data_IF_420618497993
#
_entry.id   IF_420618497993
#
_cell.length_a   1.000
_cell.length_b   1.000
_cell.length_c   1.000
_cell.angle_alpha   90.00
_cell.angle_beta   90.00
_cell.angle_gamma   90.00
#
_symmetry.space_group_name_H-M   'P 1'
#
loop_
_entity.id
_entity.type
_entity.pdbx_description
1 polymer ?
#
# COMPACT_ATOMS: atom_id res chain seq x y z
N UNK A 1 -1.36 7.92 -13.22
CA UNK A 1 -2.52 6.82 -12.53
C UNK A 1 -3.69 6.61 -13.16
N UNK A 2 -4.48 7.49 -14.03
CA UNK A 2 -5.63 7.39 -14.82
C UNK A 2 -5.01 6.41 -16.08
N UNK A 3 -4.46 6.70 -16.43
CA UNK A 3 -4.29 5.91 -17.65
C UNK A 3 -4.11 4.33 -17.45
N UNK A 4 -3.58 3.91 -16.61
CA UNK A 4 -3.37 3.08 -15.43
C UNK A 4 -4.32 2.32 -15.17
N UNK A 5 -5.65 2.74 -14.67
CA UNK A 5 -6.26 2.47 -14.48
C UNK A 5 -8.11 2.22 -15.54
N UNK A 6 -7.35 2.84 -16.74
CA UNK A 6 -8.18 2.93 -17.81
C UNK A 6 -7.72 1.76 -18.66
N UNK A 7 -6.52 1.15 -18.61
CA UNK A 7 -5.66 0.18 -19.14
C UNK A 7 -5.98 -1.23 -18.21
N UNK A 8 -6.47 -1.28 -17.14
CA UNK A 8 -6.56 -1.88 -16.07
C UNK A 8 -5.20 -2.60 -15.06
N UNK A 9 -4.46 -1.56 -15.39
CA UNK A 9 -3.22 -2.05 -15.07
C UNK A 9 -3.16 -2.09 -13.65
N UNK A 10 -2.29 -3.52 -12.69
CA UNK A 10 -2.37 -2.91 -11.20
C UNK A 10 -1.47 -2.43 -11.42
N UNK A 11 -1.53 -2.25 -9.99
CA UNK A 11 -0.28 -1.04 -9.41
C UNK A 11 -0.20 -1.70 -7.53
N UNK A 12 1.85 -1.53 -7.92
CA UNK A 12 2.55 -2.35 -6.65
C UNK A 12 2.85 -0.91 -6.20
N UNK A 13 3.21 -0.56 -5.17
CA UNK A 13 3.84 0.34 -4.11
C UNK A 13 4.97 -0.18 -3.50
N UNK A 14 6.01 0.22 -4.02
CA UNK A 14 7.32 0.08 -2.66
C UNK A 14 7.72 1.20 -2.45
N UNK A 15 9.20 1.06 -1.52
CA UNK A 15 9.75 2.35 -0.69
C UNK A 15 10.90 2.53 -2.16
N UNK A 16 11.07 1.91 -2.98
CA UNK A 16 12.27 1.94 -3.57
C UNK A 16 13.67 2.19 -3.03
N UNK A 17 13.86 1.46 -1.79
CA UNK A 17 14.95 1.96 -0.56
C UNK A 17 15.95 1.68 -1.10
N UNK A 18 16.94 3.26 -1.62
CA UNK A 18 18.41 3.34 -2.11
C UNK A 18 18.96 4.68 -1.23
N UNK A 19 20.17 4.57 -1.36
CA UNK A 19 20.65 6.04 -1.16
C UNK A 19 21.02 6.81 -1.60
N UNK A 20 20.54 6.98 -3.23
CA UNK A 20 20.72 7.83 -3.97
C UNK A 20 19.65 8.56 -4.44
N UNK A 21 18.29 8.18 -4.71
CA UNK A 21 17.37 8.41 -4.81
C UNK A 21 16.41 8.61 -4.00
N UNK A 22 16.05 7.12 -2.61
CA UNK A 22 15.01 7.35 -2.25
C UNK A 22 15.52 6.64 -1.25
N UNK A 23 16.06 7.59 -0.07
CA UNK A 23 16.45 6.75 1.48
C UNK A 23 15.44 6.54 2.64
N UNK A 24 14.54 5.95 1.98
CA UNK A 24 12.87 5.68 2.80
C UNK A 24 12.35 4.53 2.53
N UNK A 25 12.33 3.83 4.05
CA UNK A 25 12.32 2.72 4.28
C UNK A 25 10.74 2.88 4.78
N UNK A 26 9.82 3.67 5.02
CA UNK A 26 8.43 3.99 5.93
C UNK A 26 7.59 3.24 4.61
N UNK A 27 6.47 1.85 4.33
CA UNK A 27 5.83 1.70 3.76
C UNK A 27 4.87 2.60 4.11
N UNK A 28 4.21 2.88 5.18
CA UNK A 28 3.52 4.21 5.52
C UNK A 28 3.20 5.40 4.62
N UNK A 29 4.68 6.10 4.66
CA UNK A 29 5.22 6.94 3.77
C UNK A 29 5.22 6.77 2.30
N UNK A 30 5.33 6.27 2.03
CA UNK A 30 5.55 5.43 0.47
C UNK A 30 3.71 5.78 0.03
N UNK A 31 2.64 4.97 1.05
CA UNK A 31 1.13 5.02 0.79
C UNK A 31 0.62 6.58 1.12
N UNK A 32 1.26 7.31 1.84
CA UNK A 32 0.88 8.86 1.59
C UNK A 32 1.06 9.55 0.88
N UNK A 33 2.70 9.18 0.23
CA UNK A 33 3.09 9.65 -1.23
C UNK A 33 2.53 9.45 -2.40
N UNK A 34 2.38 7.80 -2.11
CA UNK A 34 1.11 7.56 -3.47
C UNK A 34 -0.31 8.53 -3.73
N UNK A 35 -1.14 8.43 -2.39
CA UNK A 35 -1.85 9.29 -2.39
C UNK A 35 -2.06 10.38 -2.33
N UNK A 36 -0.90 11.85 -1.87
CA UNK A 36 -0.79 12.44 -2.10
C UNK A 36 0.12 13.24 -3.39
N UNK A 37 0.63 12.69 -3.66
CA UNK A 37 1.20 12.88 -5.74
C UNK A 37 0.68 12.31 -6.57
N UNK A 38 0.45 11.05 -6.50
CA UNK A 38 -0.14 10.10 -7.72
C UNK A 38 -1.40 10.33 -7.66
N UNK A 39 -2.45 10.32 -6.36
CA UNK A 39 -3.62 10.44 -6.25
C UNK A 39 -4.61 8.65 -6.60
N UNK A 40 -3.50 8.22 -6.01
CA UNK A 40 -4.25 6.79 -5.42
C UNK A 40 -5.48 6.80 -4.20
N UNK A 41 -6.09 6.00 -4.06
CA UNK A 41 -7.18 6.15 -3.35
C UNK A 41 -7.03 5.61 -2.20
N UNK A 42 -7.14 4.84 -1.13
CA UNK A 42 -6.85 4.24 0.20
C UNK A 42 -6.69 3.26 -0.51
N UNK A 43 -7.41 2.36 -1.09
CA UNK A 43 -7.76 0.84 -1.07
C UNK A 43 -6.55 1.15 -2.25
N UNK A 44 -6.01 1.42 -2.94
CA UNK A 44 -5.12 1.35 -4.41
C UNK A 44 -4.01 1.32 -3.43
N UNK A 45 -3.92 2.12 -2.71
CA UNK A 45 -2.47 2.25 -1.38
C UNK A 45 -2.59 0.85 -0.80
N UNK A 46 -3.35 0.58 0.11
CA UNK A 46 -3.33 -0.71 0.58
C UNK A 46 -3.10 -1.88 -0.24
N UNK A 47 -3.71 -2.10 -0.99
CA UNK A 47 -3.23 -3.03 -1.90
C UNK A 47 -1.87 -3.07 -2.41
N UNK A 48 -1.92 -1.90 -2.66
CA UNK A 48 -0.71 -1.79 -3.54
C UNK A 48 1.06 -2.52 -2.98
N UNK A 49 0.72 -2.15 -1.36
CA UNK A 49 1.56 -2.20 -0.34
C UNK A 49 1.27 -4.31 0.26
N UNK A 50 0.18 -4.62 -0.39
CA UNK A 50 0.24 -5.80 -0.04
C UNK A 50 -0.31 -6.82 -1.34
N UNK A 51 -1.60 -7.21 -1.55
CA UNK A 51 -1.66 -8.25 -3.03
C UNK A 51 -0.63 -7.71 -3.72
N UNK A 52 -1.10 -6.81 -4.45
CA UNK A 52 -0.86 -6.42 -5.53
C UNK A 52 0.91 -6.48 -5.58
N UNK A 53 1.64 -5.97 -4.37
CA UNK A 53 3.36 -5.82 -3.89
C UNK A 53 3.48 -7.62 -3.95
N UNK A 54 2.87 -8.58 -3.47
CA UNK A 54 2.91 -10.00 -3.32
C UNK A 54 2.78 -10.06 -4.82
N UNK A 55 1.72 -10.10 -5.89
CA UNK A 55 1.77 -10.59 -6.87
C UNK A 55 2.88 -10.21 -7.49
N UNK A 56 3.87 -8.82 -7.57
CA UNK A 56 5.06 -8.39 -7.98
C UNK A 56 5.84 -8.87 -7.82
N UNK A 57 5.74 -9.78 -6.74
CA UNK A 57 6.70 -10.51 -6.29
C UNK A 57 6.79 -12.14 -6.62
N UNK A 58 5.96 -12.49 -7.48
CA UNK A 58 5.34 -13.86 -7.56
C UNK A 58 5.09 -14.61 -6.36
N UNK A 59 4.44 -13.97 -4.78
CA UNK A 59 4.53 -14.70 -3.66
C UNK A 59 2.41 -14.53 -3.34
N UNK A 60 1.96 -14.07 -4.29
CA UNK A 60 0.50 -13.86 -3.95
C UNK A 60 0.02 -15.40 -3.30
N UNK A 61 0.34 -16.50 -3.69
CA UNK A 61 -0.09 -17.80 -3.50
C UNK A 61 0.10 -18.26 -1.96
N UNK A 62 1.37 -17.15 -1.23
CA UNK A 62 2.09 -17.12 0.10
C UNK A 62 1.73 -16.17 1.07
N UNK A 63 1.65 -15.03 0.55
CA UNK A 63 1.86 -13.67 1.11
C UNK A 63 0.54 -12.69 0.35
N UNK A 64 0.30 -11.51 1.95
CA UNK A 64 -0.33 -10.42 0.55
C UNK A 64 -2.11 -10.22 1.25
N UNK A 65 -2.43 -11.13 1.52
CA UNK A 65 -3.61 -11.78 1.61
C UNK A 65 -3.81 -12.43 2.71
N UNK A 66 -4.99 -12.11 3.84
CA UNK A 66 -5.50 -13.23 5.21
C UNK A 66 -6.58 -13.82 4.04
N UNK A 67 -5.76 -14.90 4.04
CA UNK A 67 -6.14 -16.71 3.55
C UNK A 67 -5.86 -17.57 4.25
N UNK A 68 -6.69 -18.56 4.86
CA UNK A 68 -6.26 -19.90 5.50
C UNK A 68 -5.03 -20.17 4.56
N UNK A 69 -4.19 -20.93 5.05
CA UNK A 69 -2.90 -21.49 4.65
C UNK A 69 -1.89 -20.46 4.08
N UNK A 70 -2.24 -19.40 4.21
CA UNK A 70 -0.71 -18.26 3.61
C UNK A 70 -0.26 -17.77 5.08
N UNK A 71 0.63 -17.32 4.79
CA UNK A 71 1.25 -16.76 6.47
C UNK A 71 0.45 -16.08 6.44
N UNK A 72 0.83 -15.63 8.40
CA UNK A 72 -0.18 -14.72 8.97
C UNK A 72 0.87 -13.81 9.18
N UNK A 73 1.11 -13.16 8.70
CA UNK A 73 1.80 -11.57 8.69
C UNK A 73 1.27 -10.10 8.84
N UNK A 74 0.72 -9.79 9.64
CA UNK A 74 -0.44 -8.72 10.09
C UNK A 74 0.37 -7.21 10.39
N UNK A 75 -0.81 -6.39 9.91
CA UNK A 75 -0.37 -5.13 10.69
C UNK A 75 -1.60 -5.02 11.12
N UNK A 76 -1.38 -4.55 12.51
CA UNK A 76 -2.51 -3.82 13.47
C UNK A 76 -2.71 -2.65 13.56
N UNK A 77 -3.66 -1.94 13.50
CA UNK A 77 -3.55 -0.18 13.52
C UNK A 77 -4.47 0.08 14.34
N UNK A 78 -4.33 0.41 15.41
CA UNK A 78 -5.05 1.76 16.15
C UNK A 78 -5.85 3.21 15.33
N UNK A 79 -7.20 2.85 14.86
CA UNK A 79 -7.81 4.01 14.49
C UNK A 79 -9.20 4.04 14.85
N UNK A 80 -9.33 5.28 15.69
CA UNK A 80 -10.29 5.61 16.44
C UNK A 80 -12.04 5.48 15.43
N UNK A 81 -11.49 5.56 14.15
CA UNK A 81 -13.08 5.23 13.38
C UNK A 81 -12.68 4.88 12.10
N UNK A 82 -13.13 3.71 11.94
CA UNK A 82 -12.75 2.59 10.75
C UNK A 82 -13.23 2.96 9.33
N UNK A 83 -14.26 4.12 9.16
CA UNK A 83 -14.50 4.75 8.20
C UNK A 83 -13.35 5.26 7.19
N UNK A 84 -13.73 5.47 5.80
CA UNK A 84 -12.69 6.07 4.95
C UNK A 84 -11.94 7.14 4.57
N UNK A 85 -12.64 7.98 5.81
CA UNK A 85 -12.32 9.35 5.65
C UNK A 85 -11.21 8.92 7.30
N UNK A 86 -11.08 8.44 7.92
CA UNK A 86 -10.14 7.86 8.91
C UNK A 86 -8.74 7.30 8.78
N UNK A 87 -9.12 6.26 7.56
CA UNK A 87 -8.03 5.92 6.63
C UNK A 87 -7.05 6.81 6.24
N UNK A 88 -7.57 7.45 5.69
CA UNK A 88 -7.12 8.50 4.55
C UNK A 88 -6.41 9.29 5.55
N UNK A 89 -7.22 9.54 6.13
CA UNK A 89 -6.34 10.58 7.82
C UNK A 89 -4.82 9.93 8.40
N UNK A 90 -5.19 8.79 8.49
CA UNK A 90 -4.43 8.29 9.17
C UNK A 90 -3.25 7.55 8.48
N UNK A 91 -3.16 7.93 6.92
CA UNK A 91 -2.50 7.49 6.02
C UNK A 91 -1.44 9.12 6.02
N UNK A 92 -2.31 9.77 5.85
CA UNK A 92 -2.13 11.89 5.68
C UNK A 92 -1.27 12.07 6.85
N UNK A 93 -1.55 11.36 8.36
CA UNK A 93 -0.76 12.42 8.96
C UNK A 93 -0.55 10.96 10.20
N UNK A 94 0.20 10.20 9.56
CA UNK A 94 0.98 8.67 10.69
C UNK A 94 2.19 9.66 10.94
N UNK A 95 2.44 10.20 12.70
CA UNK A 95 3.17 10.50 12.93
C UNK A 95 4.18 9.39 13.08
#
# INVERSE_FOLDING_TARGET
VEAFRGHGVRIALATDCNPGSAPLTSLLLTMNMGATLFRLTVEECLRGVTAEAARALGRLGSIGTLEAGKRCDLAIWSVERPAESTLQSALMWSK
#
